data_IF_920444759075
#
_entry.id   IF_920444759075
#
_cell.length_a   1.000
_cell.length_b   1.000
_cell.length_c   1.000
_cell.angle_alpha   90.00
_cell.angle_beta   90.00
_cell.angle_gamma   90.00
#
_symmetry.space_group_name_H-M   'P 1'
#
loop_
_entity.id
_entity.type
_entity.pdbx_description
1 polymer ?
#
# COMPACT_ATOMS: atom_id res chain seq x y z
N UNK A 1 5.94 51.15 99.21
CA UNK A 1 6.95 51.20 97.76
C UNK A 1 7.18 49.35 97.18
N UNK A 2 6.54 48.75 97.38
CA UNK A 2 6.44 47.58 96.49
C UNK A 2 5.14 47.90 95.81
N UNK A 3 4.27 48.09 96.01
CA UNK A 3 3.01 48.36 94.96
C UNK A 3 3.06 49.18 93.77
N UNK A 4 4.35 50.30 93.98
CA UNK A 4 4.64 50.89 92.66
C UNK A 4 5.47 49.99 91.85
N UNK A 5 6.21 49.43 92.15
CA UNK A 5 7.49 48.41 91.81
C UNK A 5 6.69 47.20 91.03
N UNK A 6 5.43 46.53 91.21
CA UNK A 6 4.73 45.70 91.06
C UNK A 6 3.60 46.26 89.88
N UNK A 7 3.26 47.44 89.95
CA UNK A 7 2.64 48.14 88.79
C UNK A 7 3.42 48.43 87.85
N UNK A 8 5.02 48.67 87.65
CA UNK A 8 5.68 49.38 86.77
C UNK A 8 5.52 48.06 86.07
N UNK A 9 6.25 46.56 86.65
CA UNK A 9 6.42 45.44 86.09
C UNK A 9 5.28 45.20 85.09
N UNK A 10 4.02 45.23 85.52
CA UNK A 10 2.64 44.55 85.43
C UNK A 10 2.99 45.68 83.43
N UNK A 11 3.05 47.18 83.49
CA UNK A 11 2.67 48.32 82.53
C UNK A 11 3.67 47.23 81.81
N UNK A 12 5.12 47.31 82.03
CA UNK A 12 6.06 46.61 81.11
C UNK A 12 6.09 45.68 79.83
N UNK A 13 5.23 44.52 81.04
CA UNK A 13 4.69 43.44 80.53
C UNK A 13 3.78 43.55 79.34
N UNK A 14 3.00 44.13 79.86
CA UNK A 14 1.52 45.04 78.77
C UNK A 14 2.17 45.54 77.62
N UNK A 15 3.22 46.51 77.92
CA UNK A 15 3.37 47.34 76.70
C UNK A 15 4.44 45.96 75.73
N UNK A 16 5.21 45.05 76.22
CA UNK A 16 5.55 43.92 75.64
C UNK A 16 4.98 43.25 74.58
N UNK A 17 3.86 42.69 75.56
CA UNK A 17 2.45 41.48 74.75
C UNK A 17 2.02 42.65 73.67
N UNK A 18 1.80 43.75 73.80
CA UNK A 18 0.75 44.32 72.93
C UNK A 18 1.99 44.54 71.90
N UNK A 19 2.99 45.14 71.83
CA UNK A 19 4.23 45.07 70.88
C UNK A 19 4.27 43.94 70.25
N UNK A 20 4.52 42.81 70.80
CA UNK A 20 4.57 41.16 70.24
C UNK A 20 3.35 40.76 69.71
N UNK A 21 2.50 41.16 70.06
CA UNK A 21 0.48 41.10 69.11
C UNK A 21 0.71 41.76 67.94
N UNK A 22 1.25 43.04 68.34
CA UNK A 22 0.92 44.14 66.66
C UNK A 22 2.13 44.17 65.95
N UNK A 23 3.33 43.50 66.27
CA UNK A 23 4.13 42.39 65.40
C UNK A 23 3.48 41.21 64.63
N UNK A 24 3.41 40.32 65.18
CA UNK A 24 2.80 39.36 64.99
C UNK A 24 1.21 39.21 63.87
N UNK A 25 0.74 40.45 64.36
CA UNK A 25 -0.09 40.84 63.49
C UNK A 25 0.19 41.44 62.12
N UNK A 26 0.82 42.28 62.11
CA UNK A 26 1.60 42.68 61.07
C UNK A 26 2.31 41.66 59.65
N UNK A 27 3.17 40.52 60.16
CA UNK A 27 3.60 39.69 60.01
C UNK A 27 2.32 38.26 58.70
N UNK A 28 1.41 38.51 60.14
CA UNK A 28 0.26 37.56 59.26
C UNK A 28 -0.12 38.39 58.46
N UNK A 29 -0.15 39.55 58.08
CA UNK A 29 -1.24 40.27 56.81
C UNK A 29 -0.06 40.11 55.76
N UNK A 30 1.11 40.17 56.26
CA UNK A 30 2.07 39.91 55.01
C UNK A 30 2.05 38.38 54.59
N UNK A 31 1.98 37.69 55.23
CA UNK A 31 2.04 36.16 54.77
C UNK A 31 0.70 36.37 54.20
N UNK A 32 -0.40 36.86 54.91
CA UNK A 32 -1.95 36.69 53.76
C UNK A 32 -1.74 37.08 52.59
N UNK A 33 -1.12 38.18 52.53
CA UNK A 33 -1.01 39.10 51.13
C UNK A 33 0.00 38.16 49.83
N UNK A 34 0.94 37.58 50.32
CA UNK A 34 1.74 36.46 49.45
C UNK A 34 1.33 35.20 49.13
N UNK A 35 0.35 34.61 50.28
CA UNK A 35 -1.01 33.81 50.10
C UNK A 35 -1.71 33.85 48.75
N UNK A 36 -2.27 35.14 49.00
CA UNK A 36 -3.45 35.81 47.73
C UNK A 36 -2.29 36.10 46.27
N UNK A 37 -1.66 36.46 46.43
CA UNK A 37 -0.29 36.74 45.25
C UNK A 37 -0.24 35.27 44.72
N UNK A 38 -0.08 34.47 45.45
CA UNK A 38 0.86 32.88 45.18
C UNK A 38 -0.94 32.41 44.54
N UNK A 39 -1.82 32.52 45.02
CA UNK A 39 -3.26 32.03 44.63
C UNK A 39 -3.57 32.28 43.27
N UNK A 40 -3.57 33.90 42.68
CA UNK A 40 -3.62 34.31 42.09
C UNK A 40 -3.04 33.84 40.50
N UNK A 41 -1.56 33.71 41.12
CA UNK A 41 -0.47 33.10 40.05
C UNK A 41 -0.97 31.76 39.72
N UNK A 42 -1.10 30.90 40.89
CA UNK A 42 -1.37 29.43 40.31
C UNK A 42 -2.88 29.32 39.92
N UNK A 43 -3.75 30.38 39.65
CA UNK A 43 -4.91 30.25 38.88
C UNK A 43 -4.72 30.16 37.50
N UNK A 44 -4.11 31.60 37.42
CA UNK A 44 -3.31 31.71 35.83
C UNK A 44 -2.55 30.67 35.28
N UNK A 45 -1.98 30.32 35.82
CA UNK A 45 -0.73 28.94 35.41
C UNK A 45 -1.73 27.84 34.88
N UNK A 46 -2.66 27.85 35.96
CA UNK A 46 -3.74 26.76 35.56
C UNK A 46 -4.63 26.95 34.51
N UNK A 47 -4.69 28.20 34.11
CA UNK A 47 -5.76 28.32 33.11
C UNK A 47 -4.71 28.16 31.74
N UNK A 48 -3.16 28.50 31.94
CA UNK A 48 -2.36 28.62 31.03
C UNK A 48 -2.02 26.85 30.41
N UNK A 49 -2.33 26.01 31.81
CA UNK A 49 -2.46 24.96 31.10
C UNK A 49 -3.46 23.92 30.80
N UNK A 50 -4.67 24.66 30.56
CA UNK A 50 -5.69 24.31 29.90
C UNK A 50 -5.77 24.84 28.42
N UNK A 51 -5.12 25.77 28.73
CA UNK A 51 -4.79 26.46 27.21
C UNK A 51 -4.06 25.79 26.06
N UNK A 52 -3.19 25.29 26.89
CA UNK A 52 -2.29 25.12 26.00
C UNK A 52 -2.03 22.99 25.91
N UNK A 53 -2.99 22.21 26.58
CA UNK A 53 -3.92 20.92 26.45
C UNK A 53 -4.62 21.21 25.56
N UNK A 54 -5.79 22.68 25.33
CA UNK A 54 -7.02 21.98 23.91
C UNK A 54 -5.91 22.33 23.08
N UNK A 55 -4.98 22.86 23.00
CA UNK A 55 -4.02 23.25 21.36
C UNK A 55 -3.68 22.69 21.26
N UNK A 56 -2.59 21.48 22.53
CA UNK A 56 -2.07 20.14 21.62
C UNK A 56 -2.94 19.12 21.19
N UNK A 57 -4.29 18.90 21.79
CA UNK A 57 -5.60 18.19 21.33
C UNK A 57 -5.85 18.04 19.83
N UNK A 58 -5.98 19.79 19.53
CA UNK A 58 -6.17 20.18 18.05
C UNK A 58 -5.25 19.63 17.48
N UNK A 59 -3.60 20.00 17.70
CA UNK A 59 -2.98 19.54 16.62
C UNK A 59 -2.73 18.34 16.63
N UNK A 60 -2.62 17.69 17.53
CA UNK A 60 -3.09 16.08 17.49
C UNK A 60 -4.03 15.29 16.35
N UNK A 61 -5.43 15.96 16.73
CA UNK A 61 -6.58 15.69 15.49
C UNK A 61 -6.21 16.12 14.35
N UNK A 62 -5.30 17.21 14.23
CA UNK A 62 -5.18 17.67 12.94
C UNK A 62 -3.72 16.73 11.74
N UNK A 63 -2.81 16.21 12.82
CA UNK A 63 -1.72 15.03 12.63
C UNK A 63 -2.21 14.31 12.27
N UNK A 64 -3.18 13.72 13.16
CA UNK A 64 -4.04 12.50 12.88
C UNK A 64 -4.81 12.17 10.94
N UNK A 65 -5.26 13.18 11.07
CA UNK A 65 -6.02 13.92 9.67
C UNK A 65 -4.86 13.66 8.68
N UNK A 66 -4.30 14.45 8.60
CA UNK A 66 -2.53 14.41 7.57
C UNK A 66 -2.23 13.53 7.73
N UNK A 67 -2.07 12.28 8.42
CA UNK A 67 -1.37 11.22 8.26
C UNK A 67 -2.43 10.14 7.62
N UNK A 68 -3.91 10.79 7.62
CA UNK A 68 -4.86 9.41 7.40
C UNK A 68 -4.90 9.98 5.51
N UNK A 69 -4.74 11.08 5.71
CA UNK A 69 -4.54 11.77 3.96
C UNK A 69 -3.40 11.22 3.55
N UNK A 70 -2.50 10.94 4.00
CA UNK A 70 -0.67 10.57 3.67
C UNK A 70 -1.05 8.76 3.15
N UNK A 71 -1.91 8.33 3.76
CA UNK A 71 -2.21 6.95 3.95
C UNK A 71 -2.60 6.72 2.86
N UNK A 72 -3.83 7.60 2.16
CA UNK A 72 -4.91 7.12 1.21
C UNK A 72 -4.10 7.55 -0.10
N UNK A 73 -3.36 8.76 -0.15
CA UNK A 73 -2.57 9.15 -1.01
C UNK A 73 -1.56 8.29 -1.75
N UNK A 74 -1.00 7.63 -0.40
CA UNK A 74 0.20 6.73 -0.70
C UNK A 74 -0.16 5.55 -1.31
N UNK A 75 -1.69 4.97 -0.67
CA UNK A 75 -2.13 3.68 -1.63
C UNK A 75 -2.34 4.28 -3.07
N UNK A 76 -3.16 5.32 -3.14
CA UNK A 76 -3.48 5.35 -4.92
C UNK A 76 -2.49 5.77 -5.66
N UNK A 77 -0.97 6.35 -4.79
CA UNK A 77 0.18 6.36 -6.03
C UNK A 77 0.56 4.95 -6.12
N UNK A 78 0.43 3.99 -5.35
CA UNK A 78 0.83 2.38 -5.68
C UNK A 78 0.21 2.03 -6.41
N UNK A 79 -1.26 2.06 -6.07
CA UNK A 79 -2.52 1.70 -7.40
C UNK A 79 -2.20 1.78 -8.90
N UNK A 80 -1.78 3.74 -8.83
CA UNK A 80 -1.56 3.46 -9.86
C UNK A 80 -0.34 3.13 -10.80
N UNK A 81 1.37 3.44 -9.75
CA UNK A 81 2.50 2.99 -9.92
C UNK A 81 2.37 1.35 -10.72
N UNK A 82 1.23 0.59 -10.09
CA UNK A 82 1.18 -0.96 -10.27
C UNK A 82 0.30 -1.42 -11.59
N UNK A 83 -0.35 -0.34 -12.03
CA UNK A 83 -1.65 -0.10 -12.92
C UNK A 83 -0.32 0.15 -14.04
N UNK A 84 0.72 1.05 -14.19
CA UNK A 84 1.26 1.78 -14.83
C UNK A 84 2.31 0.63 -15.15
N UNK A 85 2.67 -0.11 -14.59
CA UNK A 85 3.92 -1.26 -14.80
C UNK A 85 3.58 -2.35 -15.50
N UNK A 86 2.36 -2.83 -14.89
CA UNK A 86 1.57 -3.60 -16.04
C UNK A 86 1.29 -3.60 -17.39
N UNK A 87 0.89 -1.61 -17.61
CA UNK A 87 0.56 -1.27 -19.03
C UNK A 87 2.12 -0.90 -19.92
N UNK A 88 3.06 -0.72 -19.13
CA UNK A 88 4.49 -0.46 -19.60
C UNK A 88 5.05 -2.45 -19.98
N UNK A 89 4.73 -3.23 -19.17
CA UNK A 89 4.93 -4.75 -19.90
C UNK A 89 4.28 -5.34 -20.88
N UNK A 90 2.82 -4.57 -20.76
CA UNK A 90 2.28 -4.91 -22.28
C UNK A 90 2.67 -4.98 -23.30
N UNK A 91 2.87 -3.18 -23.25
CA UNK A 91 3.25 -2.47 -24.12
C UNK A 91 4.88 -2.33 -24.27
N UNK A 92 5.64 -3.28 -24.20
CA UNK A 92 7.01 -3.74 -24.26
C UNK A 92 6.70 -4.64 -24.83
N UNK A 93 5.83 -5.96 -24.81
CA UNK A 93 5.59 -6.98 -25.35
C UNK A 93 5.20 -7.32 -26.44
N UNK A 94 4.02 -5.94 -27.02
CA UNK A 94 3.30 -5.84 -28.24
C UNK A 94 4.08 -4.84 -29.12
N UNK A 95 4.76 -3.68 -28.49
CA UNK A 95 5.54 -2.56 -29.41
C UNK A 95 6.83 -2.73 -28.63
N UNK A 96 7.43 -3.57 -29.75
CA UNK A 96 9.00 -3.23 -29.38
C UNK A 96 9.40 -2.17 -30.36
N UNK A 97 10.34 -1.06 -29.82
CA UNK A 97 10.82 -0.15 -30.67
C UNK A 97 10.07 0.75 -30.92
N UNK A 98 8.96 0.43 -30.65
CA UNK A 98 7.67 1.65 -30.22
C UNK A 98 7.26 1.16 -31.33
N UNK A 99 7.22 -0.13 -32.16
CA UNK A 99 6.40 -0.57 -33.61
C UNK A 99 5.40 -1.57 -32.71
N UNK A 100 4.38 -1.38 -32.43
CA UNK A 100 3.27 -2.24 -31.85
C UNK A 100 2.74 -3.14 -33.19
N UNK A 101 2.58 -4.16 -32.51
CA UNK A 101 2.04 -5.60 -33.48
C UNK A 101 0.77 -6.19 -32.57
N UNK A 102 -0.07 -6.79 -33.92
CA UNK A 102 -1.32 -7.58 -33.27
C UNK A 102 -1.06 -8.60 -32.27
N UNK A 103 0.49 -9.20 -32.99
CA UNK A 103 0.24 -10.64 -32.27
C UNK A 103 2.06 -10.73 -31.58
N UNK A 104 2.01 -11.33 -30.50
CA UNK A 104 3.50 -11.65 -29.97
C UNK A 104 4.61 -12.05 -31.25
N UNK A 105 5.56 -11.49 -30.58
CA UNK A 105 6.96 -11.71 -31.59
C UNK A 105 6.96 -13.12 -31.81
N UNK A 106 7.17 -13.33 -32.76
CA UNK A 106 7.53 -14.70 -33.57
C UNK A 106 5.25 -15.48 -33.92
N UNK A 107 4.67 -14.91 -33.40
CA UNK A 107 3.23 -15.41 -33.89
C UNK A 107 2.77 -14.90 -34.86
N UNK A 108 2.18 -15.47 -35.71
CA UNK A 108 1.50 -15.07 -36.88
C UNK A 108 0.22 -14.45 -37.16
N UNK A 109 -0.34 -13.08 -37.42
CA UNK A 109 -1.53 -12.77 -37.12
C UNK A 109 -2.28 -13.57 -38.42
N UNK A 110 -3.74 -13.71 -38.15
CA UNK A 110 -4.13 -14.43 -39.21
C UNK A 110 -5.78 -14.51 -38.76
N UNK A 111 -6.53 -13.07 -39.49
CA UNK A 111 -8.12 -12.93 -38.79
C UNK A 111 -8.07 -12.10 -37.45
N UNK A 112 -8.78 -13.07 -36.54
CA UNK A 112 -9.20 -12.51 -35.43
C UNK A 112 -8.33 -13.44 -34.01
N UNK A 113 -7.20 -14.27 -34.83
CA UNK A 113 -6.32 -14.68 -33.98
C UNK A 113 -4.76 -14.73 -34.15
N UNK A 114 -4.15 -15.52 -33.31
CA UNK A 114 -2.25 -15.38 -33.74
C UNK A 114 -2.10 -16.77 -33.56
N UNK A 115 -1.26 -17.56 -34.51
CA UNK A 115 -0.50 -18.88 -34.60
C UNK A 115 0.89 -18.72 -33.89
N UNK A 116 1.14 -19.87 -33.69
CA UNK A 116 2.83 -20.08 -33.60
C UNK A 116 3.09 -21.49 -33.99
N UNK A 117 3.87 -21.54 -35.05
CA UNK A 117 4.72 -22.69 -35.81
C UNK A 117 5.85 -22.87 -35.44
N UNK A 118 5.65 -23.90 -33.93
CA UNK A 118 6.70 -24.33 -33.02
C UNK A 118 7.37 -25.54 -34.27
N UNK A 119 8.78 -25.05 -34.64
CA UNK A 119 9.47 -26.09 -35.32
C UNK A 119 10.83 -26.31 -34.88
N UNK A 120 11.32 -25.80 -33.56
CA UNK A 120 12.37 -26.30 -33.27
C UNK A 120 12.71 -27.73 -32.76
N UNK A 121 13.44 -28.38 -32.78
CA UNK A 121 14.43 -29.26 -32.63
C UNK A 121 14.73 -29.13 -30.93
N UNK A 122 14.04 -29.43 -30.25
CA UNK A 122 14.08 -29.33 -28.90
C UNK A 122 15.50 -29.60 -28.48
N UNK A 123 16.01 -28.23 -27.20
CA UNK A 123 17.42 -29.23 -26.98
C UNK A 123 17.49 -30.36 -27.31
N UNK A 124 16.69 -31.55 -26.76
CA UNK A 124 16.49 -32.78 -26.45
C UNK A 124 17.00 -33.91 -27.74
N UNK A 125 16.43 -33.30 -29.27
CA UNK A 125 16.37 -33.36 -30.34
C UNK A 125 15.15 -34.21 -30.37
N UNK A 126 13.94 -34.69 -29.51
CA UNK A 126 12.96 -35.20 -29.77
C UNK A 126 11.76 -34.66 -30.00
N UNK A 127 10.99 -35.12 -30.75
CA UNK A 127 9.73 -34.40 -30.84
C UNK A 127 8.73 -34.69 -29.63
N UNK A 128 8.11 -33.26 -29.63
CA UNK A 128 7.13 -33.36 -28.54
C UNK A 128 5.67 -34.37 -28.65
N UNK A 129 5.18 -34.93 -28.07
CA UNK A 129 4.07 -35.63 -27.70
C UNK A 129 2.96 -34.83 -27.85
N UNK A 130 1.18 -35.30 -28.72
CA UNK A 130 0.22 -34.57 -28.52
C UNK A 130 0.32 -33.74 -27.22
N UNK A 131 0.16 -34.16 -25.99
CA UNK A 131 0.14 -33.54 -24.78
C UNK A 131 1.14 -32.84 -23.93
N UNK A 132 2.33 -32.78 -24.54
CA UNK A 132 3.78 -32.29 -24.58
C UNK A 132 3.47 -30.80 -25.26
N UNK A 133 2.72 -31.16 -26.63
CA UNK A 133 2.94 -29.58 -27.51
C UNK A 133 1.58 -29.08 -26.88
N UNK A 134 0.51 -29.54 -26.69
CA UNK A 134 -0.70 -28.67 -25.58
C UNK A 134 -0.23 -28.34 -24.73
N UNK A 135 0.65 -29.14 -23.75
CA UNK A 135 1.28 -28.38 -22.12
C UNK A 135 2.27 -27.04 -23.09
N UNK A 136 2.53 -27.40 -23.87
CA UNK A 136 3.73 -26.28 -24.50
C UNK A 136 2.99 -24.70 -24.52
N UNK A 137 1.92 -25.17 -25.30
CA UNK A 137 1.24 -24.15 -26.31
C UNK A 137 0.77 -23.39 -24.53
N UNK A 138 -0.10 -23.61 -23.64
CA UNK A 138 -0.62 -23.22 -22.64
C UNK A 138 0.93 -22.76 -21.78
N UNK A 139 1.74 -23.02 -21.65
CA UNK A 139 2.74 -22.33 -21.26
C UNK A 139 3.13 -20.95 -21.61
N UNK A 140 3.79 -21.30 -22.84
CA UNK A 140 4.30 -19.96 -23.58
C UNK A 140 3.09 -18.74 -23.18
N UNK A 141 1.93 -19.20 -23.52
CA UNK A 141 1.01 -18.09 -23.67
C UNK A 141 -0.31 -18.96 -22.68
N UNK A 142 -0.71 -18.39 -21.58
CA UNK A 142 -2.02 -18.84 -20.89
C UNK A 142 -3.28 -18.83 -21.61
N UNK A 143 -2.89 -17.66 -22.70
CA UNK A 143 -4.13 -17.88 -23.73
C UNK A 143 -4.12 -18.63 -24.94
N UNK A 144 -3.57 -18.93 -25.14
CA UNK A 144 -3.09 -20.14 -26.53
C UNK A 144 -3.36 -21.83 -25.94
N UNK A 145 -3.51 -22.38 -27.23
CA UNK A 145 -3.92 -24.22 -27.24
C UNK A 145 -3.04 -24.43 -28.41
N UNK A 146 -3.24 -25.64 -28.76
CA UNK A 146 -3.18 -26.08 -29.90
C UNK A 146 -4.50 -25.93 -30.99
N UNK A 147 -4.00 -25.51 -32.26
CA UNK A 147 -4.85 -25.00 -32.92
C UNK A 147 -6.15 -25.89 -33.59
N UNK A 148 -7.13 -25.24 -33.47
CA UNK A 148 -8.77 -26.01 -33.96
C UNK A 148 -8.73 -25.28 -35.31
N UNK A 149 -9.21 -25.90 -36.34
CA UNK A 149 -8.92 -25.49 -37.84
C UNK A 149 -10.77 -25.54 -38.14
N UNK A 150 -11.35 -24.61 -38.27
CA UNK A 150 -12.46 -24.31 -38.33
C UNK A 150 -13.36 -23.97 -40.16
N UNK A 151 -11.89 -23.36 -40.38
CA UNK A 151 -12.49 -22.49 -42.18
C UNK A 151 -11.34 -22.85 -42.56
N UNK A 152 -11.92 -23.21 -44.03
CA UNK A 152 -11.29 -23.19 -45.21
C UNK A 152 -9.98 -22.59 -45.42
N UNK A 153 -10.29 -21.15 -45.07
CA UNK A 153 -9.16 -19.94 -45.30
C UNK A 153 -8.13 -20.61 -44.27
N UNK A 154 -8.25 -20.83 -42.76
CA UNK A 154 -7.06 -20.87 -41.55
C UNK A 154 -6.58 -22.30 -42.07
N UNK A 155 -7.41 -23.12 -42.74
CA UNK A 155 -6.63 -24.69 -43.35
C UNK A 155 -5.52 -23.96 -44.41
N UNK A 156 -5.73 -22.94 -45.33
CA UNK A 156 -5.12 -22.93 -46.34
C UNK A 156 -3.66 -21.63 -46.09
N UNK A 157 -4.01 -20.74 -44.98
CA UNK A 157 -3.16 -20.34 -44.24
C UNK A 157 -2.47 -21.29 -43.30
N UNK A 158 -2.24 -22.32 -42.89
CA UNK A 158 -2.18 -23.49 -41.67
C UNK A 158 -0.78 -23.84 -42.79
N UNK A 159 -1.58 -24.14 -43.95
CA UNK A 159 -0.88 -24.75 -45.05
C UNK A 159 0.48 -24.26 -45.69
N UNK A 160 0.30 -23.03 -45.85
CA UNK A 160 1.04 -21.91 -46.58
C UNK A 160 2.69 -21.79 -45.74
N UNK A 161 2.34 -22.04 -44.60
CA UNK A 161 3.17 -21.51 -43.06
C UNK A 161 3.88 -22.83 -42.31
N UNK A 162 3.09 -23.92 -42.63
CA UNK A 162 3.80 -25.21 -42.23
C UNK A 162 5.13 -25.81 -43.26
N UNK A 163 6.08 -26.43 -42.44
CA UNK A 163 7.22 -26.80 -42.90
C UNK A 163 6.94 -28.31 -43.87
N UNK A 164 7.35 -28.13 -44.80
CA UNK A 164 6.77 -29.79 -45.52
C UNK A 164 7.81 -31.03 -44.95
N UNK A 165 7.07 -31.88 -44.33
CA UNK A 165 8.41 -33.31 -43.70
C UNK A 165 8.33 -34.40 -45.12
N UNK A 166 9.36 -34.97 -44.92
CA UNK A 166 9.28 -35.84 -46.79
C UNK A 166 9.15 -37.51 -45.97
N UNK A 167 8.10 -37.65 -44.86
CA UNK A 167 7.94 -38.58 -44.20
C UNK A 167 6.25 -38.36 -43.40
N UNK A 168 5.77 -39.39 -42.94
CA UNK A 168 4.60 -39.83 -42.41
C UNK A 168 4.53 -39.42 -40.74
N UNK A 169 5.61 -39.55 -39.95
CA UNK A 169 6.04 -39.31 -38.63
C UNK A 169 6.71 -37.85 -37.93
N UNK A 170 6.58 -36.96 -38.85
CA UNK A 170 7.18 -35.85 -38.77
C UNK A 170 5.93 -34.57 -39.03
N UNK A 171 5.50 -33.75 -38.28
CA UNK A 171 4.44 -32.93 -38.64
C UNK A 171 4.08 -32.22 -37.25
N UNK A 172 3.22 -31.06 -37.66
CA UNK A 172 2.63 -30.22 -36.72
C UNK A 172 1.49 -31.01 -35.79
N UNK A 173 1.44 -31.01 -34.43
CA UNK A 173 0.22 -31.20 -33.59
C UNK A 173 -1.04 -30.15 -33.73
N UNK A 174 -2.12 -30.41 -34.36
CA UNK A 174 -3.22 -29.63 -34.10
C UNK A 174 -4.16 -29.69 -32.87
N UNK A 175 -5.17 -29.28 -32.88
CA UNK A 175 -5.88 -29.80 -31.27
C UNK A 175 -6.88 -30.41 -31.55
N UNK A 176 -7.07 -31.18 -32.45
CA UNK A 176 -8.07 -32.79 -32.79
C UNK A 176 -7.37 -34.40 -31.69
N UNK A 177 -7.95 -34.44 -30.84
CA UNK A 177 -7.24 -35.29 -30.02
C UNK A 177 -8.33 -36.66 -29.96
N UNK A 178 -7.73 -37.96 -30.15
CA UNK A 178 -8.73 -39.03 -30.38
C UNK A 178 -8.81 -39.72 -28.67
N UNK A 179 -9.99 -39.50 -28.19
CA UNK A 179 -10.42 -39.86 -26.49
C UNK A 179 -11.64 -40.96 -26.93
N UNK A 180 -10.97 -42.58 -26.55
CA UNK A 180 -12.06 -43.47 -26.48
C UNK A 180 -12.43 -43.22 -27.55
N UNK A 181 -11.91 -43.65 -28.95
CA UNK A 181 -12.50 -43.65 -30.32
C UNK A 181 -13.35 -42.74 -30.95
N UNK A 182 -13.07 -41.66 -30.09
CA UNK A 182 -13.96 -40.17 -30.33
C UNK A 182 -12.98 -39.17 -30.84
N UNK A 183 -13.46 -37.95 -32.15
CA UNK A 183 -12.28 -37.14 -32.21
C UNK A 183 -13.01 -36.19 -31.81
N UNK A 184 -11.92 -35.46 -30.99
CA UNK A 184 -12.28 -34.23 -29.79
C UNK A 184 -11.30 -33.05 -29.94
N UNK A 185 -11.89 -31.90 -30.09
CA UNK A 185 -10.77 -30.81 -30.59
C UNK A 185 -10.61 -30.25 -28.97
N UNK A 186 -9.25 -29.43 -28.34
CA UNK A 186 -8.95 -28.75 -27.21
C UNK A 186 -10.07 -28.34 -26.57
N UNK A 187 -11.22 -27.92 -27.11
CA UNK A 187 -12.55 -26.82 -26.64
C UNK A 187 -13.30 -27.73 -26.32
N UNK A 188 -13.58 -29.37 -26.38
CA UNK A 188 -14.49 -30.20 -26.30
C UNK A 188 -15.44 -30.63 -27.75
N UNK A 189 -15.27 -29.74 -28.63
CA UNK A 189 -16.05 -30.08 -29.43
C UNK A 189 -15.98 -31.73 -30.08
#
# INVERSE_FOLDING_TARGET
>A
MCLCVLLLGCIAVITYLSLSLTNQNAENRRLSSRVSLLQNSTEFLTQERERLQQETARLENQTAKLQNLTHDLIHQRDQFNWTLQVIKSNVSKFCPNNRCQRCLSGWLPFEDSCYLFYDEPSQSKTWKTWDESQSYCRTENPFSDLVIIDSLQEQKFIHDHIKNYYDEWHGFWIGLSNQSNIWVWVDGQ
#
